data_IF_729096495248
#
_entry.id   IF_729096495248
#
_cell.length_a   1.000
_cell.length_b   1.000
_cell.length_c   1.000
_cell.angle_alpha   90.00
_cell.angle_beta   90.00
_cell.angle_gamma   90.00
#
_symmetry.space_group_name_H-M   'P 1'
#
loop_
_entity.id
_entity.type
_entity.pdbx_description
1 polymer ?
#
# COMPACT_ATOMS: atom_id res chain seq x y z
N UNK A 1 1.37 -19.56 22.06
CA UNK A 1 1.19 -18.83 21.53
C UNK A 1 1.29 -19.64 20.67
N UNK A 2 0.79 -19.72 19.17
CA UNK A 2 0.59 -20.45 18.03
C UNK A 2 1.35 -19.00 17.32
N UNK A 3 2.04 -19.28 16.51
CA UNK A 3 3.02 -18.45 15.65
C UNK A 3 2.85 -18.51 14.05
N UNK A 4 2.77 -19.75 13.99
CA UNK A 4 2.23 -20.55 12.57
C UNK A 4 0.81 -19.60 11.67
N UNK A 5 1.12 -19.58 10.74
CA UNK A 5 -0.18 -19.81 10.17
C UNK A 5 -1.02 -20.43 10.16
N UNK A 6 -2.47 -19.99 10.51
CA UNK A 6 -3.47 -20.68 10.26
C UNK A 6 -3.63 -21.79 8.88
N UNK A 7 -3.76 -22.65 8.37
CA UNK A 7 -4.57 -23.53 8.06
C UNK A 7 -4.77 -23.00 6.15
N UNK A 8 -5.84 -21.96 6.75
CA UNK A 8 -6.29 -21.75 5.44
C UNK A 8 -5.05 -20.26 4.56
N UNK A 9 -4.65 -19.52 5.86
CA UNK A 9 -3.58 -18.75 5.51
C UNK A 9 -2.71 -19.27 4.92
N UNK A 10 -1.89 -20.47 5.07
CA UNK A 10 -0.97 -21.68 4.59
C UNK A 10 -1.31 -21.53 3.05
N UNK A 11 -2.56 -22.37 2.94
CA UNK A 11 -2.93 -22.34 1.65
C UNK A 11 -2.85 -21.80 0.46
N UNK A 12 -4.04 -20.34 1.38
CA UNK A 12 -3.21 -18.81 0.52
C UNK A 12 -2.89 -18.18 -0.20
N UNK A 13 -1.32 -18.55 1.39
CA UNK A 13 -0.33 -17.92 0.84
C UNK A 13 0.36 -18.65 -0.16
N UNK A 14 0.33 -20.15 -0.47
CA UNK A 14 0.90 -21.25 -1.47
C UNK A 14 0.38 -20.51 -2.84
N UNK A 15 -1.45 -20.50 -2.71
CA UNK A 15 -1.90 -20.36 -4.38
C UNK A 15 -1.12 -18.34 -4.81
N UNK A 16 -1.32 -17.38 -3.43
CA UNK A 16 -0.51 -16.64 -4.24
C UNK A 16 0.96 -16.36 -4.75
N UNK A 17 1.19 -17.16 -4.00
CA UNK A 17 3.62 -17.12 -4.51
C UNK A 17 3.23 -17.81 -5.61
N UNK A 18 2.02 -18.97 -6.17
CA UNK A 18 2.45 -19.60 -7.38
C UNK A 18 1.67 -18.39 -8.32
N UNK A 19 0.92 -17.84 -8.14
CA UNK A 19 1.12 -16.64 -9.00
C UNK A 19 1.82 -15.57 -9.36
N UNK A 20 2.42 -15.29 -8.16
CA UNK A 20 3.37 -13.88 -7.99
C UNK A 20 4.80 -14.39 -8.75
N UNK A 21 5.49 -15.79 -8.47
CA UNK A 21 6.14 -16.24 -8.97
C UNK A 21 6.13 -16.70 -10.73
N UNK A 22 4.64 -17.35 -10.67
CA UNK A 22 4.59 -17.50 -11.99
C UNK A 22 4.36 -16.48 -13.11
N UNK A 23 3.79 -15.82 -12.49
CA UNK A 23 3.32 -14.41 -13.64
C UNK A 23 3.98 -13.10 -13.38
N UNK A 24 3.80 -12.59 -11.29
CA UNK A 24 4.74 -11.31 -11.84
C UNK A 24 6.19 -11.22 -11.54
N UNK A 25 7.25 -11.90 -11.34
CA UNK A 25 8.12 -12.64 -11.22
C UNK A 25 9.24 -12.37 -12.70
N UNK A 26 8.50 -12.85 -13.55
CA UNK A 26 8.91 -12.94 -14.67
C UNK A 26 9.17 -11.67 -15.84
N UNK A 27 8.39 -10.74 -15.56
CA UNK A 27 7.40 -9.43 -15.91
C UNK A 27 8.68 -8.11 -15.13
N UNK A 28 9.29 -8.87 -13.86
CA UNK A 28 9.44 -7.44 -12.68
C UNK A 28 10.51 -6.75 -13.40
N UNK A 29 11.85 -7.28 -13.90
CA UNK A 29 12.65 -6.84 -14.43
C UNK A 29 12.32 -5.55 -15.50
N UNK A 30 11.26 -5.88 -16.55
CA UNK A 30 10.83 -5.07 -17.50
C UNK A 30 9.91 -4.09 -16.92
N UNK A 31 9.10 -4.65 -16.37
CA UNK A 31 8.18 -3.70 -15.35
C UNK A 31 8.91 -2.14 -14.75
N UNK A 32 10.19 -2.51 -14.05
CA UNK A 32 10.66 -1.66 -13.21
C UNK A 32 12.10 -0.67 -14.70
N UNK A 33 12.41 -1.30 -15.43
CA UNK A 33 13.25 -0.47 -16.62
C UNK A 33 12.53 0.27 -17.57
N UNK A 34 11.57 -0.15 -17.79
CA UNK A 34 10.40 0.56 -18.70
C UNK A 34 9.34 1.66 -17.86
N UNK A 35 9.38 1.18 -16.48
CA UNK A 35 8.87 2.19 -15.87
C UNK A 35 7.32 1.91 -16.56
N UNK A 36 6.75 0.63 -16.68
CA UNK A 36 5.82 0.54 -17.26
C UNK A 36 4.66 -0.66 -15.84
N UNK A 37 3.42 -0.43 -16.37
CA UNK A 37 2.80 -0.63 -15.82
C UNK A 37 2.23 -2.35 -15.74
N UNK A 38 2.33 -3.22 -14.16
CA UNK A 38 1.93 -4.43 -14.77
C UNK A 38 1.04 -5.29 -14.93
N UNK A 39 0.78 -5.10 -16.35
CA UNK A 39 -0.79 -5.52 -16.60
C UNK A 39 -1.04 -6.62 -16.22
N UNK A 40 -0.46 -7.96 -16.48
CA UNK A 40 -0.01 -9.14 -16.75
C UNK A 40 -0.14 -10.02 -14.98
N UNK A 41 0.64 -9.15 -14.08
CA UNK A 41 0.58 -9.25 -12.80
C UNK A 41 -0.97 -9.01 -12.04
N UNK A 42 -1.64 -7.73 -12.73
CA UNK A 42 -2.31 -7.60 -12.23
C UNK A 42 -3.98 -8.17 -12.60
N UNK A 43 -3.70 -8.27 -14.21
CA UNK A 43 -4.84 -9.13 -14.42
C UNK A 43 -5.05 -10.37 -13.92
N UNK A 44 -3.77 -10.81 -13.39
CA UNK A 44 -3.90 -12.15 -12.76
C UNK A 44 -3.95 -12.01 -11.36
N UNK A 45 -3.63 -11.19 -10.43
CA UNK A 45 -4.35 -11.20 -9.13
C UNK A 45 -5.63 -10.72 -9.67
N UNK A 46 -6.20 -9.52 -10.36
CA UNK A 46 -7.96 -9.88 -10.49
C UNK A 46 -8.48 -11.04 -10.90
N UNK A 47 -8.33 -11.96 -11.79
CA UNK A 47 -8.80 -13.65 -12.23
C UNK A 47 -8.37 -14.15 -10.78
N UNK A 48 -7.43 -14.12 -9.76
CA UNK A 48 -7.54 -14.65 -8.48
C UNK A 48 -8.34 -14.38 -7.21
N UNK A 49 -9.18 -12.94 -7.70
CA UNK A 49 -9.55 -12.58 -7.18
C UNK A 49 -9.08 -11.77 -5.54
N UNK A 50 -7.72 -11.26 -5.75
CA UNK A 50 -6.69 -10.66 -5.08
C UNK A 50 -7.48 -9.88 -4.49
N UNK A 51 -7.84 -8.41 -5.89
CA UNK A 51 -8.34 -7.34 -5.55
C UNK A 51 -9.34 -7.18 -4.58
N UNK A 52 -10.48 -8.14 -4.20
CA UNK A 52 -11.14 -8.23 -3.43
C UNK A 52 -10.98 -9.00 -2.33
N UNK A 53 -9.59 -9.16 -1.80
CA UNK A 53 -9.36 -10.05 -0.39
C UNK A 53 -10.06 -9.33 0.81
N UNK A 54 -10.27 -8.35 1.18
CA UNK A 54 -10.94 -7.53 2.37
C UNK A 54 -12.16 -7.29 2.30
N UNK A 55 -12.48 -7.95 1.13
CA UNK A 55 -13.67 -7.08 0.81
C UNK A 55 -15.12 -8.19 0.67
N UNK A 56 -16.10 -8.20 1.77
CA UNK A 56 -17.37 -9.21 2.00
C UNK A 56 -17.58 -10.10 0.44
N UNK A 57 -18.11 -11.36 0.78
CA UNK A 57 -18.74 -12.02 -0.57
C UNK A 57 -19.76 -11.35 -0.91
N UNK A 58 -20.54 -10.85 0.39
CA UNK A 58 -21.85 -10.06 -0.20
C UNK A 58 -21.55 -9.15 -1.36
N UNK A 59 -20.59 -8.43 -1.47
CA UNK A 59 -20.12 -7.80 -2.26
C UNK A 59 -19.09 -7.96 -3.56
N UNK A 60 -19.02 -9.63 -3.46
CA UNK A 60 -18.14 -10.25 -4.83
C UNK A 60 -16.76 -9.55 -4.35
N UNK A 61 -16.30 -9.73 -2.88
CA UNK A 61 -15.44 -10.20 -2.72
C UNK A 61 -14.90 -11.60 -2.00
N UNK A 62 -13.28 -11.82 -1.80
CA UNK A 62 -13.23 -13.13 -1.23
C UNK A 62 -13.49 -13.01 0.67
N UNK A 63 -13.77 -12.01 1.41
CA UNK A 63 -14.08 -11.93 2.63
C UNK A 63 -13.32 -12.57 3.77
N UNK A 64 -11.94 -12.19 2.97
CA UNK A 64 -11.02 -12.67 3.60
C UNK A 64 -10.62 -11.41 4.83
N UNK A 65 -9.39 -11.92 5.87
CA UNK A 65 -8.75 -10.97 7.15
C UNK A 65 -7.52 -10.50 6.92
N UNK A 66 -7.39 -9.58 7.71
CA UNK A 66 -6.19 -8.78 7.66
C UNK A 66 -4.77 -9.57 7.51
N UNK A 67 -4.69 -10.71 8.01
CA UNK A 67 -3.68 -12.11 7.73
C UNK A 67 -3.53 -11.98 6.34
N UNK A 68 -4.55 -12.95 6.00
CA UNK A 68 -4.49 -12.98 4.60
C UNK A 68 -4.04 -11.71 3.47
N UNK A 69 -4.78 -10.21 4.00
CA UNK A 69 -3.83 -9.52 3.24
C UNK A 69 -2.70 -9.25 3.23
N UNK A 70 -1.59 -9.11 4.87
CA UNK A 70 -0.31 -9.18 5.27
C UNK A 70 0.09 -10.49 3.98
N UNK A 71 -0.27 -11.79 3.86
CA UNK A 71 0.15 -12.65 3.22
C UNK A 71 0.36 -12.33 1.81
N UNK A 72 -0.95 -11.75 0.79
CA UNK A 72 -0.76 -11.36 -0.19
C UNK A 72 0.01 -10.33 -0.80
N UNK A 73 0.22 -9.66 0.05
CA UNK A 73 0.97 -8.26 -0.24
C UNK A 73 2.44 -9.02 0.04
N UNK A 74 2.62 -9.56 0.62
CA UNK A 74 4.07 -10.37 1.11
C UNK A 74 4.48 -11.29 0.06
N UNK A 75 3.72 -12.16 0.05
CA UNK A 75 4.16 -12.69 -1.37
C UNK A 75 4.56 -12.22 -2.91
N UNK A 76 3.49 -10.95 -2.85
CA UNK A 76 3.17 -10.53 -4.39
C UNK A 76 4.68 -9.69 -4.38
N UNK A 77 4.87 -8.85 -3.63
CA UNK A 77 6.55 -8.41 -3.20
C UNK A 77 7.33 -8.69 -3.55
N UNK A 78 8.24 -9.68 -3.27
CA UNK A 78 8.59 -10.99 -3.14
C UNK A 78 9.14 -11.17 -4.15
N UNK A 79 8.03 -10.99 -5.37
CA UNK A 79 7.84 -11.38 -7.06
C UNK A 79 8.16 -9.80 -7.60
N UNK A 80 7.26 -8.94 -7.11
CA UNK A 80 7.43 -7.32 -7.97
C UNK A 80 6.59 -6.57 -6.51
N UNK A 81 7.54 -5.76 -6.21
CA UNK A 81 7.41 -4.42 -5.67
C UNK A 81 6.22 -3.87 -6.20
N UNK A 82 6.28 -3.38 -7.25
CA UNK A 82 5.50 -1.93 -7.85
C UNK A 82 3.71 -3.09 -8.11
N UNK A 83 4.00 -3.88 -8.61
CA UNK A 83 2.31 -5.35 -8.34
C UNK A 83 1.63 -5.02 -7.17
N UNK A 84 3.30 -5.36 -6.02
CA UNK A 84 2.60 -5.35 -4.36
C UNK A 84 1.58 -4.10 -4.20
N UNK A 85 2.09 -2.92 -4.19
CA UNK A 85 1.75 -1.58 -3.73
C UNK A 85 0.79 -1.37 -4.71
N UNK A 86 0.45 -1.62 -6.03
CA UNK A 86 -0.89 -1.74 -6.67
C UNK A 86 -1.58 -2.16 -5.99
N UNK A 87 -2.00 -3.62 -5.77
CA UNK A 87 -2.61 -4.49 -5.36
C UNK A 87 -2.98 -3.90 -3.26
N UNK A 88 -1.80 -3.36 -3.26
CA UNK A 88 -1.72 -3.00 -1.88
C UNK A 88 -3.11 -1.34 -1.30
N UNK A 89 -2.70 -0.59 -2.15
CA UNK A 89 -3.41 0.90 -2.26
C UNK A 89 -4.59 0.35 -2.80
N UNK A 90 -5.22 -0.35 -3.63
CA UNK A 90 -6.26 -0.62 -3.87
C UNK A 90 -7.20 -1.40 -3.07
N UNK A 91 -6.69 -2.07 -2.25
CA UNK A 91 -7.23 -2.82 -1.09
C UNK A 91 -7.78 -1.88 -0.02
N UNK A 92 -6.31 -1.68 0.95
CA UNK A 92 -6.28 -0.94 2.09
C UNK A 92 -7.07 0.60 2.05
N UNK A 93 -6.65 1.41 1.14
CA UNK A 93 -6.76 2.93 0.78
C UNK A 93 -7.66 3.54 -0.12
N UNK A 94 -7.89 2.53 -1.17
CA UNK A 94 -8.50 2.39 -2.13
C UNK A 94 -10.19 2.10 -1.87
N UNK A 95 -10.51 1.00 -1.33
CA UNK A 95 -11.34 -0.23 -1.42
C UNK A 95 -11.89 0.38 0.05
N UNK A 96 -11.13 -0.40 1.21
CA UNK A 96 -11.28 -0.14 2.56
C UNK A 96 -12.25 1.06 3.16
N UNK A 97 -12.24 2.41 2.66
CA UNK A 97 -12.79 3.42 3.34
C UNK A 97 -14.50 3.50 3.03
N UNK A 98 -14.78 2.94 1.67
CA UNK A 98 -15.69 2.65 1.28
C UNK A 98 -16.43 1.79 2.16
N UNK A 99 -16.05 0.24 2.14
CA UNK A 99 -16.58 -0.65 3.36
C UNK A 99 -16.83 -0.35 4.87
N UNK A 100 -15.77 0.65 5.04
CA UNK A 100 -16.23 0.66 6.73
C UNK A 100 -16.61 1.96 7.16
N UNK A 101 -16.65 3.07 6.23
CA UNK A 101 -17.44 4.39 6.53
C UNK A 101 -18.60 4.55 5.04
N UNK A 102 -19.09 3.88 4.34
CA UNK A 102 -19.64 3.70 3.15
C UNK A 102 -21.64 3.48 3.65
N UNK A 103 -22.08 3.87 3.41
CA UNK A 103 -23.49 3.68 3.90
C UNK A 103 -23.86 2.02 2.46
N UNK A 104 -25.03 1.44 2.84
CA UNK A 104 -25.34 0.42 2.15
C UNK A 104 -24.98 0.55 0.28
N UNK A 105 -25.83 1.72 -0.05
CA UNK A 105 -25.64 2.32 -0.87
C UNK A 105 -24.53 2.59 -1.45
N UNK A 106 -24.15 2.95 -1.29
CA UNK A 106 -22.27 3.10 -1.36
C UNK A 106 -21.66 1.97 -1.63
N UNK A 107 -21.94 0.68 -0.42
CA UNK A 107 -21.08 -0.18 -0.49
C UNK A 107 -21.75 -1.31 -1.81
N UNK A 108 -22.89 -1.33 -2.52
CA UNK A 108 -23.59 -2.11 -3.25
C UNK A 108 -23.07 -1.63 -4.32
N UNK A 109 -22.66 0.06 -4.74
CA UNK A 109 -22.24 0.81 -5.75
C UNK A 109 -20.81 0.56 -6.17
N UNK A 110 -20.04 0.23 -5.04
CA UNK A 110 -18.89 0.72 -5.54
C UNK A 110 -17.96 -1.19 -5.24
N UNK A 111 -18.21 -1.59 -4.16
CA UNK A 111 -17.78 -2.68 -3.89
C UNK A 111 -17.19 -3.50 -4.99
N UNK A 112 -18.46 -3.58 -5.28
CA UNK A 112 -18.49 -4.92 -6.62
C UNK A 112 -17.45 -5.10 -7.50
N UNK A 113 -17.82 -3.65 -8.08
CA UNK A 113 -16.36 -3.35 -9.34
C UNK A 113 -15.00 -3.30 -8.82
N UNK A 114 -14.50 -2.98 -7.47
CA UNK A 114 -13.71 -3.31 -7.27
C UNK A 114 -13.10 -4.57 -6.76
N UNK A 115 -13.91 -5.20 -5.92
CA UNK A 115 -13.91 -6.20 -5.99
C UNK A 115 -13.23 -7.19 -7.17
N UNK A 116 -13.99 -7.03 -7.87
CA UNK A 116 -13.82 -8.20 -9.33
C UNK A 116 -12.70 -7.30 -10.05
N UNK A 117 -12.03 -5.87 -9.48
CA UNK A 117 -10.97 -5.52 -10.31
C UNK A 117 -11.36 -5.01 -11.79
N UNK A 118 -12.38 -4.45 -11.70
CA UNK A 118 -13.05 -3.59 -13.37
C UNK A 118 -12.86 -2.14 -12.87
N UNK A 119 -13.03 -1.68 -11.76
CA UNK A 119 -12.25 -0.31 -11.29
C UNK A 119 -11.24 -0.68 -10.14
N UNK A 120 -9.85 0.16 -10.52
CA UNK A 120 -8.84 0.23 -9.34
C UNK A 120 -9.45 0.86 -8.42
N UNK A 121 -9.05 1.14 -7.31
CA UNK A 121 -9.27 2.22 -5.96
C UNK A 121 -7.66 3.39 -6.25
N UNK A 122 -7.93 4.42 -5.82
CA UNK A 122 -6.39 5.25 -5.20
C UNK A 122 -7.09 6.15 -4.14
N UNK A 123 -5.96 6.73 -3.18
CA UNK A 123 -5.98 7.60 -2.24
C UNK A 123 -5.54 8.57 -2.28
N UNK A 124 -6.32 9.99 -2.32
CA UNK A 124 -6.01 11.27 -2.66
C UNK A 124 -6.21 12.08 -1.87
N UNK A 125 -5.19 12.04 -0.76
CA UNK A 125 -4.66 12.82 0.63
C UNK A 125 -3.93 13.96 0.23
N UNK A 126 -2.72 13.33 0.00
CA UNK A 126 -1.34 14.26 0.07
C UNK A 126 -1.39 15.74 -1.04
N UNK A 127 -0.93 16.55 -0.43
CA UNK A 127 -0.98 17.96 -1.60
C UNK A 127 0.59 18.48 -1.09
N UNK A 128 1.38 19.14 -1.74
CA UNK A 128 1.98 20.26 -2.24
C UNK A 128 2.86 20.67 -0.96
N UNK A 129 1.83 21.04 -0.03
CA UNK A 129 1.62 21.75 0.84
C UNK A 129 1.68 21.10 2.16
N UNK A 130 1.02 19.94 1.97
CA UNK A 130 0.49 18.70 3.07
C UNK A 130 0.53 17.64 2.98
N UNK A 131 1.75 17.04 3.22
CA UNK A 131 1.76 15.40 3.33
C UNK A 131 2.03 14.56 5.03
N UNK A 132 3.16 15.18 5.78
CA UNK A 132 3.37 14.41 7.10
C UNK A 132 2.01 15.30 7.85
N UNK A 133 1.95 16.56 7.73
CA UNK A 133 0.74 17.57 8.42
C UNK A 133 -0.36 17.38 7.41
N UNK A 134 -0.96 16.10 7.32
CA UNK A 134 -2.77 15.48 6.39
C UNK A 134 -3.51 16.82 6.82
N UNK A 135 -3.61 17.05 7.93
CA UNK A 135 -4.74 18.19 8.55
C UNK A 135 -4.70 19.07 8.04
N UNK A 136 -3.35 19.43 7.44
CA UNK A 136 -3.47 20.87 7.22
C UNK A 136 -3.84 20.86 5.19
N UNK A 137 -4.74 20.31 4.85
CA UNK A 137 -4.82 20.11 2.97
C UNK A 137 -5.63 21.44 2.85
N UNK A 138 -5.61 21.65 1.79
CA UNK A 138 -6.16 23.38 0.81
C UNK A 138 -7.23 22.83 0.11
N UNK A 139 -7.01 21.60 -0.66
CA UNK A 139 -8.63 21.17 -1.46
C UNK A 139 -9.79 21.46 -0.90
N UNK A 140 -10.23 22.13 -1.63
CA UNK A 140 -11.70 22.63 -1.34
C UNK A 140 -13.02 21.50 -1.53
N UNK A 141 -13.57 21.45 -1.02
CA UNK A 141 -15.51 21.64 -1.09
C UNK A 141 -16.21 22.22 -0.97
N UNK A 142 -16.99 22.84 -1.75
CA UNK A 142 -17.82 23.75 -1.30
C UNK A 142 -19.61 23.57 -2.15
N UNK A 143 -20.13 23.48 -0.90
CA UNK A 143 -21.33 22.62 -0.49
C UNK A 143 -22.62 23.50 -1.63
N UNK A 144 -23.00 22.75 -2.44
CA UNK A 144 -24.18 23.70 -3.68
C UNK A 144 -25.15 23.04 -3.96
N UNK A 145 -26.32 23.34 -2.66
CA UNK A 145 -27.45 22.23 -2.43
C UNK A 145 -27.08 20.50 -2.47
N UNK A 146 -27.77 19.88 -3.19
CA UNK A 146 -27.10 18.52 -3.11
C UNK A 146 -26.07 18.06 -3.55
N UNK A 147 -25.07 18.67 -4.14
CA UNK A 147 -23.78 18.88 -4.48
C UNK A 147 -22.52 19.34 -3.87
N UNK A 148 -21.29 19.09 -4.10
CA UNK A 148 -19.87 19.36 -3.94
C UNK A 148 -19.20 19.89 -4.97
N UNK A 149 -18.81 20.87 -4.80
CA UNK A 149 -17.88 21.19 -6.07
C UNK A 149 -16.45 21.41 -5.35
N UNK A 150 -15.49 20.08 -5.81
CA UNK A 150 -13.89 20.26 -5.38
C UNK A 150 -12.72 20.56 -6.61
N UNK A 151 -12.21 21.45 -5.56
CA UNK A 151 -11.00 22.56 -6.55
C UNK A 151 -9.60 22.23 -5.57
N UNK A 152 -8.97 21.75 -6.14
CA UNK A 152 -7.45 21.56 -5.31
C UNK A 152 -6.56 20.57 -6.46
N UNK A 153 -5.36 20.00 -5.87
CA UNK A 153 -3.92 19.67 -6.66
C UNK A 153 -3.81 18.54 -5.68
N UNK A 154 -3.71 17.19 -5.82
CA UNK A 154 -3.57 16.22 -4.69
C UNK A 154 -2.09 15.33 -5.70
N UNK A 155 -1.08 15.30 -4.96
CA UNK A 155 0.29 14.56 -5.06
C UNK A 155 0.30 13.18 -4.68
N UNK A 156 1.32 12.60 -5.24
CA UNK A 156 2.05 11.37 -5.26
C UNK A 156 0.73 10.38 -4.66
N UNK A 157 -0.25 10.38 -5.73
CA UNK A 157 -1.25 9.60 -6.00
C UNK A 157 -0.82 8.54 -6.58
N UNK A 158 -1.36 7.50 -6.12
CA UNK A 158 -0.65 5.93 -6.53
C UNK A 158 -1.29 5.14 -7.39
N UNK A 159 -1.40 4.45 -8.44
CA UNK A 159 -2.11 4.35 -9.74
C UNK A 159 -2.88 5.48 -10.09
N UNK A 160 -2.16 6.51 -10.14
CA UNK A 160 -2.83 7.38 -11.12
C UNK A 160 -3.05 7.37 -12.43
N UNK A 161 -4.12 7.58 -13.05
CA UNK A 161 -4.00 7.24 -14.84
C UNK A 161 -4.41 5.99 -14.94
N UNK A 162 -4.88 5.04 -13.97
CA UNK A 162 -5.10 3.14 -13.88
C UNK A 162 -6.86 3.42 -13.02
N UNK A 163 -6.55 4.08 -11.92
CA UNK A 163 -7.77 3.64 -10.89
C UNK A 163 -9.10 4.55 -11.86
N UNK A 164 -9.87 3.88 -11.50
CA UNK A 164 -11.28 4.17 -11.96
C UNK A 164 -12.24 5.06 -11.02
N UNK A 165 -11.38 4.53 -9.66
CA UNK A 165 -11.95 6.06 -8.62
C UNK A 165 -10.97 6.31 -7.57
N UNK A 166 -11.15 7.82 -6.98
CA UNK A 166 -10.18 8.16 -5.91
C UNK A 166 -10.92 8.63 -4.89
N UNK A 167 -10.41 8.49 -3.61
CA UNK A 167 -10.98 9.08 -2.27
C UNK A 167 -10.31 9.88 -2.04
N UNK A 168 -10.84 10.67 -2.56
CA UNK A 168 -10.84 12.65 -2.21
C UNK A 168 -10.77 13.00 -0.78
N UNK A 169 -9.94 13.82 -0.24
CA UNK A 169 -10.19 14.38 1.09
C UNK A 169 -10.11 15.94 0.49
N UNK A 170 -10.94 16.62 1.23
CA UNK A 170 -11.10 18.14 1.16
C UNK A 170 -11.86 18.83 1.92
N UNK A 171 -11.15 19.95 2.38
CA UNK A 171 -12.09 20.77 3.15
C UNK A 171 -13.18 21.42 2.64
N UNK A 172 -14.31 20.81 3.54
CA UNK A 172 -15.78 21.20 3.79
C UNK A 172 -16.74 22.61 4.75
N UNK A 173 -15.57 22.72 5.92
CA UNK A 173 -15.85 24.08 6.61
C UNK A 173 -14.77 24.57 6.98
N UNK A 174 -15.21 26.08 7.76
CA UNK A 174 -13.93 26.97 7.91
C UNK A 174 -12.72 26.68 8.73
N UNK A 175 -12.78 24.70 9.65
CA UNK A 175 -11.78 24.73 10.54
C UNK A 175 -10.63 24.21 9.94
N UNK A 176 -9.60 24.69 10.15
CA UNK A 176 -8.44 24.61 9.63
C UNK A 176 -7.75 23.57 9.77
N UNK A 177 -8.01 22.67 10.86
CA UNK A 177 -7.37 21.20 11.16
C UNK A 177 -8.49 20.35 10.80
N UNK A 178 -8.22 18.69 11.82
CA UNK A 178 -9.01 17.88 11.43
C UNK A 178 -10.51 18.04 10.92
N UNK A 179 -11.17 18.07 12.15
CA UNK A 179 -12.60 18.85 11.85
C UNK A 179 -12.93 19.36 11.20
N UNK A 180 -12.11 19.90 9.69
CA UNK A 180 -12.78 20.50 8.72
C UNK A 180 -12.49 19.71 7.12
N UNK A 181 -11.94 18.26 7.17
CA UNK A 181 -11.91 17.56 6.40
C UNK A 181 -12.91 16.38 5.91
N UNK A 182 -13.54 16.33 4.98
CA UNK A 182 -14.73 15.50 4.76
C UNK A 182 -14.18 14.49 3.71
N UNK A 183 -14.46 13.08 3.28
CA UNK A 183 -13.88 12.53 2.44
C UNK A 183 -15.03 12.13 1.44
N UNK A 184 -15.15 12.15 0.08
CA UNK A 184 -15.46 11.88 -1.42
C UNK A 184 -14.74 10.47 -2.25
N UNK A 185 -16.26 9.88 -2.51
CA UNK A 185 -15.95 8.97 -3.67
C UNK A 185 -15.92 9.85 -5.23
N UNK A 186 -14.78 9.80 -5.55
CA UNK A 186 -14.99 10.82 -7.14
C UNK A 186 -14.54 10.15 -8.55
N UNK A 187 -15.15 9.84 -8.73
CA UNK A 187 -14.74 9.02 -10.24
C UNK A 187 -13.92 9.48 -11.25
N UNK A 188 -13.21 8.44 -11.51
CA UNK A 188 -12.11 8.68 -12.44
C UNK A 188 -12.27 9.97 -13.49
N UNK A 189 -13.40 9.56 -14.37
CA UNK A 189 -14.19 10.28 -15.42
C UNK A 189 -14.78 11.02 -15.43
N UNK A 190 -15.23 11.45 -13.89
CA UNK A 190 -15.92 12.86 -13.56
C UNK A 190 -15.25 14.35 -14.41
N UNK A 191 -16.14 14.68 -15.05
CA UNK A 191 -15.85 16.19 -15.53
C UNK A 191 -15.11 16.93 -14.35
N UNK A 192 -14.09 17.76 -14.94
CA UNK A 192 -13.02 18.32 -14.06
C UNK A 192 -11.84 17.66 -13.35
N UNK A 193 -11.94 16.04 -13.35
CA UNK A 193 -10.76 15.29 -13.00
C UNK A 193 -9.76 15.44 -13.98
N UNK A 194 -8.77 15.56 -13.88
CA UNK A 194 -7.53 15.69 -14.64
C UNK A 194 -6.18 14.84 -13.85
N UNK A 195 -5.28 14.24 -14.86
CA UNK A 195 -4.02 13.49 -14.46
C UNK A 195 -3.35 14.46 -14.92
N UNK A 196 -2.38 14.89 -13.98
CA UNK A 196 -1.03 16.14 -14.26
C UNK A 196 0.35 15.50 -14.27
N UNK A 197 1.00 15.88 -13.48
CA UNK A 197 2.38 15.45 -13.81
C UNK A 197 2.64 13.89 -12.94
N UNK A 198 2.74 12.92 -13.87
CA UNK A 198 3.65 11.53 -13.65
C UNK A 198 5.17 11.57 -12.96
N UNK A 199 5.22 11.01 -12.08
CA UNK A 199 6.72 11.24 -11.33
C UNK A 199 7.60 9.87 -11.68
N UNK A 200 8.87 10.69 -12.03
CA UNK A 200 9.73 9.67 -12.01
C UNK A 200 10.36 9.28 -10.78
N UNK A 201 10.43 7.81 -10.69
CA UNK A 201 10.28 7.41 -9.16
C UNK A 201 11.97 7.04 -9.44
N UNK A 202 12.32 6.70 -8.16
CA UNK A 202 14.02 6.05 -7.80
C UNK A 202 13.54 4.10 -8.02
N UNK A 203 12.05 4.36 -7.19
CA UNK A 203 11.81 2.70 -7.02
C UNK A 203 10.33 2.92 -7.70
N UNK A 204 9.54 1.24 -6.96
CA UNK A 204 8.09 1.03 -7.86
C UNK A 204 8.31 1.61 -8.81
N UNK A 205 9.17 1.62 -9.86
CA UNK A 205 8.72 2.38 -10.95
C UNK A 205 7.38 1.64 -11.55
N UNK A 206 7.28 0.79 -11.67
CA UNK A 206 5.74 0.23 -12.17
C UNK A 206 4.45 0.69 -11.85
N UNK A 207 4.42 1.18 -10.62
CA UNK A 207 3.13 1.70 -10.13
C UNK A 207 3.17 3.37 -10.42
N UNK A 208 2.26 3.63 -11.28
CA UNK A 208 2.66 5.20 -11.89
C UNK A 208 2.26 5.88 -11.01
N UNK A 209 2.36 7.22 -10.32
CA UNK A 209 2.40 7.82 -9.50
C UNK A 209 2.21 9.56 -9.57
N UNK A 210 1.63 10.19 -9.60
CA UNK A 210 1.35 11.58 -10.00
C UNK A 210 0.62 12.64 -8.99
N UNK A 211 0.17 13.54 -9.94
CA UNK A 211 -0.34 14.42 -9.71
C UNK A 211 -2.16 14.27 -9.74
N UNK A 212 -3.02 14.58 -9.13
CA UNK A 212 -4.49 14.14 -9.49
C UNK A 212 -4.82 16.03 -9.30
N UNK A 213 -5.61 16.66 -10.49
CA UNK A 213 -5.96 18.13 -10.69
C UNK A 213 -7.27 17.92 -10.31
N UNK A 214 -7.99 18.60 -9.86
CA UNK A 214 -9.48 19.02 -9.39
C UNK A 214 -9.82 20.33 -9.61
N UNK A 215 -10.40 20.52 -10.86
CA UNK A 215 -10.82 21.84 -11.36
C UNK A 215 -12.58 21.85 -11.42
N UNK A 216 -13.49 22.52 -10.51
CA UNK A 216 -14.61 22.64 -10.65
C UNK A 216 -15.47 21.24 -10.71
N UNK A 217 -14.51 19.78 -9.97
CA UNK A 217 -15.64 18.64 -10.13
C UNK A 217 -16.57 18.25 -9.00
N UNK A 218 -17.57 18.39 -9.74
CA UNK A 218 -19.32 18.02 -9.50
C UNK A 218 -19.33 16.60 -8.45
N UNK A 219 -19.42 16.72 -7.62
CA UNK A 219 -19.84 15.54 -6.38
C UNK A 219 -21.13 15.63 -5.54
N UNK A 220 -21.62 14.45 -6.45
CA UNK A 220 -22.65 14.47 -5.30
C UNK A 220 -22.58 14.27 -4.35
N UNK A 221 -23.87 15.01 -3.17
CA UNK A 221 -23.59 14.34 -1.66
C UNK A 221 -23.98 13.18 -1.34
N UNK A 222 -24.45 11.90 -2.07
CA UNK A 222 -24.47 10.52 -1.69
C UNK A 222 -22.70 10.12 -2.40
N UNK A 223 -22.23 10.62 -2.88
CA UNK A 223 -20.64 10.62 -2.69
C UNK A 223 -19.70 10.49 -1.64
N UNK A 224 -20.05 11.71 -0.45
CA UNK A 224 -19.49 11.67 0.63
C UNK A 224 -19.81 11.12 1.26
N UNK A 225 -18.65 10.42 1.64
CA UNK A 225 -18.05 9.46 2.94
C UNK A 225 -18.26 9.66 4.07
N UNK A 226 -18.98 9.32 5.12
CA UNK A 226 -19.08 9.30 6.39
C UNK A 226 -20.08 10.82 6.44
N UNK A 227 -20.25 11.61 7.48
CA UNK A 227 -20.71 12.85 7.84
C UNK A 227 -19.64 13.80 7.66
N UNK A 228 -20.50 14.84 7.38
CA UNK A 228 -18.62 16.23 7.06
C UNK A 228 -18.44 16.70 8.17
N UNK A 229 -17.08 17.34 8.16
CA UNK A 229 -15.74 16.92 8.88
C UNK A 229 -15.29 15.73 9.39
N UNK A 230 -15.63 14.57 9.25
CA UNK A 230 -15.04 13.03 9.24
C UNK A 230 -14.10 12.56 9.26
N UNK A 231 -13.61 13.57 7.66
CA UNK A 231 -12.81 12.83 6.33
C UNK A 231 -11.43 12.24 7.21
N UNK A 232 -11.26 12.85 8.17
CA UNK A 232 -9.79 13.29 8.65
C UNK A 232 -9.70 11.72 9.33
N UNK A 233 -11.01 10.93 10.51
CA UNK A 233 -10.83 10.42 10.54
C UNK A 233 -11.30 8.63 9.64
N UNK A 234 -11.70 8.79 8.31
CA UNK A 234 -11.70 7.93 7.11
C UNK A 234 -10.25 7.47 6.94
N UNK A 235 -9.23 9.08 6.90
CA UNK A 235 -8.56 8.79 6.50
C UNK A 235 -7.45 8.12 7.49
N UNK A 236 -7.37 8.36 8.45
CA UNK A 236 -6.05 7.58 9.74
C UNK A 236 -6.74 6.38 9.92
N UNK A 237 -8.10 5.59 9.73
CA UNK A 237 -8.48 4.39 9.70
C UNK A 237 -7.94 3.46 8.47
N UNK A 238 -8.54 4.37 7.36
CA UNK A 238 -7.42 3.68 6.29
C UNK A 238 -5.96 3.73 6.43
N UNK A 239 -5.81 4.32 6.68
CA UNK A 239 -4.05 4.28 6.79
C UNK A 239 -3.55 3.31 7.92
N UNK A 240 -4.20 3.38 9.16
CA UNK A 240 -3.67 2.16 10.11
C UNK A 240 -3.94 0.52 9.23
N UNK A 241 -4.77 0.45 8.16
CA UNK A 241 -4.80 -0.89 7.66
C UNK A 241 -4.06 -0.84 6.53
N UNK A 242 -3.51 0.18 5.66
CA UNK A 242 -2.13 0.26 4.89
C UNK A 242 -1.33 0.06 5.32
N UNK A 243 -0.64 -0.16 6.63
CA UNK A 243 0.45 0.16 7.66
C UNK A 243 0.63 -1.52 7.77
N UNK A 244 -0.67 -1.94 7.75
CA UNK A 244 -0.42 -3.77 7.27
C UNK A 244 0.30 -3.67 6.26
N UNK A 245 -0.25 -3.63 4.94
CA UNK A 245 0.01 -4.27 3.10
C UNK A 245 1.43 -3.53 3.46
N UNK A 246 1.99 -2.85 3.95
CA UNK A 246 3.20 -1.66 3.75
C UNK A 246 4.00 -2.73 4.87
N UNK A 247 3.41 -3.47 5.29
CA UNK A 247 4.27 -4.43 6.49
C UNK A 247 4.52 -5.43 5.40
N UNK A 248 3.85 -6.11 4.49
CA UNK A 248 3.81 -7.11 4.20
C UNK A 248 5.05 -6.80 3.05
N UNK A 249 4.79 -5.89 1.95
CA UNK A 249 5.55 -5.20 1.24
C UNK A 249 6.58 -5.26 1.81
N UNK A 250 7.31 -4.44 2.66
CA UNK A 250 8.94 -4.43 3.16
C UNK A 250 8.91 -6.30 3.46
N UNK A 251 8.15 -6.97 4.00
CA UNK A 251 8.78 -8.66 4.46
C UNK A 251 9.10 -8.91 2.86
N UNK A 252 8.03 -9.30 1.90
CA UNK A 252 8.37 -9.46 0.38
C UNK A 252 9.91 -8.90 0.07
N UNK A 253 10.33 -7.54 0.15
CA UNK A 253 11.16 -6.93 -0.27
C UNK A 253 12.41 -7.53 0.49
N UNK A 254 12.55 -7.73 1.80
CA UNK A 254 13.35 -8.32 2.88
C UNK A 254 13.33 -9.68 2.12
N UNK A 255 12.41 -10.70 2.25
CA UNK A 255 12.86 -11.90 1.75
C UNK A 255 13.40 -12.02 0.28
N UNK A 256 12.80 -11.49 -0.27
CA UNK A 256 13.76 -11.81 -1.71
C UNK A 256 15.11 -10.97 -1.75
N UNK A 257 15.32 -10.18 -1.17
CA UNK A 257 17.20 -9.62 -0.58
C UNK A 257 17.49 -11.02 0.00
N UNK A 258 16.95 -11.59 0.62
CA UNK A 258 17.75 -12.78 1.46
C UNK A 258 17.86 -14.16 0.44
N UNK A 259 16.59 -14.28 0.15
CA UNK A 259 16.66 -15.78 -1.23
C UNK A 259 18.35 -15.35 -2.09
N UNK A 260 17.67 -13.87 -2.44
CA UNK A 260 18.83 -13.66 -3.89
C UNK A 260 20.43 -13.68 -3.08
N UNK A 261 20.77 -13.46 -1.70
CA UNK A 261 22.00 -13.22 -1.39
C UNK A 261 22.22 -14.78 -0.82
N UNK A 262 21.02 -15.37 -0.13
CA UNK A 262 21.84 -16.85 -0.54
C UNK A 262 21.56 -17.99 -1.61
N UNK A 263 21.34 -17.41 -2.80
CA UNK A 263 21.43 -17.98 -4.15
C UNK A 263 22.79 -17.48 -4.37
N UNK A 264 23.54 -16.63 -4.41
CA UNK A 264 24.72 -16.30 -4.58
C UNK A 264 26.03 -16.73 -4.02
N UNK A 265 25.68 -16.87 -2.70
CA UNK A 265 26.51 -17.48 -1.71
C UNK A 265 26.56 -19.18 -2.13
N UNK A 266 25.60 -19.84 -2.36
CA UNK A 266 25.71 -21.20 -2.22
C UNK A 266 26.24 -21.20 -3.90
N UNK A 267 26.20 -20.39 -4.69
CA UNK A 267 27.42 -20.41 -6.26
C UNK A 267 28.99 -20.34 -6.29
N UNK A 268 28.96 -19.36 -5.16
CA UNK A 268 30.21 -19.17 -5.15
C UNK A 268 31.44 -19.54 -3.87
N UNK A 269 32.31 -19.54 -3.84
CA UNK A 269 33.41 -19.44 -2.79
C UNK A 269 33.08 -18.23 -1.75
N UNK A 270 32.63 -18.59 -0.55
CA UNK A 270 32.54 -17.75 0.80
C UNK A 270 33.55 -17.10 1.18
N UNK A 271 32.87 -15.76 1.61
CA UNK A 271 34.05 -14.90 1.98
C UNK A 271 33.89 -14.76 3.40
N UNK A 272 35.10 -15.17 4.09
CA UNK A 272 35.10 -14.84 5.87
C UNK A 272 33.74 -14.22 6.16
N UNK A 273 33.14 -14.63 6.89
CA UNK A 273 31.63 -13.47 7.56
C UNK A 273 30.64 -13.47 6.44
N UNK A 274 30.36 -14.18 5.49
CA UNK A 274 29.17 -14.53 4.52
C UNK A 274 28.02 -14.68 5.23
N UNK A 275 28.31 -16.35 5.71
CA UNK A 275 27.46 -16.96 6.46
C UNK A 275 26.93 -16.39 7.95
N UNK A 276 27.49 -15.19 8.32
CA UNK A 276 27.04 -14.47 9.66
C UNK A 276 26.20 -13.85 9.02
N UNK A 277 26.75 -12.62 8.05
CA UNK A 277 25.79 -11.50 7.47
C UNK A 277 24.45 -12.38 7.11
N UNK A 278 24.32 -13.28 6.46
CA UNK A 278 23.18 -13.82 5.84
C UNK A 278 22.42 -14.53 7.13
N UNK A 279 22.98 -15.74 8.28
CA UNK A 279 22.21 -15.70 9.54
C UNK A 279 21.34 -14.62 10.07
N UNK A 280 22.27 -12.88 10.12
CA UNK A 280 22.09 -11.84 10.65
C UNK A 280 20.41 -11.42 10.13
N UNK A 281 21.20 -11.40 8.37
CA UNK A 281 19.77 -10.61 8.09
C UNK A 281 18.47 -11.51 8.13
N UNK A 282 18.60 -13.34 7.80
CA UNK A 282 17.69 -14.48 8.39
C UNK A 282 16.96 -13.91 9.77
N UNK A 283 17.72 -13.40 10.99
CA UNK A 283 17.26 -13.16 11.84
C UNK A 283 16.71 -11.97 11.67
N UNK A 284 16.74 -10.64 11.56
CA UNK A 284 15.99 -9.42 10.68
C UNK A 284 14.67 -9.39 10.39
N UNK A 285 14.70 -10.65 9.28
CA UNK A 285 13.12 -10.82 8.87
C UNK A 285 12.31 -11.29 9.55
N UNK A 286 12.95 -12.58 10.28
CA UNK A 286 11.86 -13.03 10.75
C UNK A 286 11.50 -12.36 12.50
N UNK A 287 11.90 -11.23 12.85
CA UNK A 287 11.62 -10.26 13.92
C UNK A 287 11.11 -9.35 13.44
N UNK A 288 10.99 -9.00 12.07
CA UNK A 288 9.92 -7.77 11.01
C UNK A 288 8.82 -8.66 10.84
N UNK A 289 9.08 -10.12 10.83
CA UNK A 289 7.46 -10.93 10.05
C UNK A 289 7.18 -10.86 11.24
N UNK A 290 7.09 -11.20 12.51
CA UNK A 290 6.23 -11.39 13.98
C UNK A 290 6.22 -10.34 13.90
N UNK A 291 6.62 -9.00 14.41
CA UNK A 291 5.50 -7.55 14.21
C UNK A 291 4.60 -7.60 13.34
N UNK A 292 4.33 -7.39 11.84
CA UNK A 292 3.86 -7.58 10.83
C UNK A 292 2.69 -8.07 11.37
N UNK A 293 2.52 -9.72 11.61
CA UNK A 293 1.58 -10.65 11.70
C UNK A 293 0.85 -10.50 13.07
N UNK A 294 1.80 -9.93 13.82
CA UNK A 294 0.62 -9.84 15.18
C UNK A 294 0.34 -8.04 15.24
N UNK A 295 0.56 -7.47 14.08
CA UNK A 295 -0.56 -6.45 13.56
C UNK A 295 -1.64 -6.55 13.11
N UNK A 296 -1.66 -7.68 12.07
CA UNK A 296 -2.44 -8.26 11.15
C UNK A 296 -3.40 -9.49 12.09
N UNK A 297 -3.09 -10.00 12.73
CA UNK A 297 -3.36 -11.18 13.66
C UNK A 297 -4.68 -9.85 14.93
N UNK A 298 -4.23 -8.75 15.35
CA UNK A 298 -4.85 -8.10 16.06
C UNK A 298 -6.11 -7.06 15.41
N UNK A 299 -6.14 -6.81 13.98
CA UNK A 299 -6.66 -6.02 12.76
C UNK A 299 -8.18 -7.48 12.80
N UNK A 300 -7.43 -8.29 12.62
CA UNK A 300 -8.32 -9.82 12.19
C UNK A 300 -9.36 -10.32 13.17
N UNK A 301 -8.83 -9.65 14.47
CA UNK A 301 -9.83 -10.40 15.67
C UNK A 301 -10.51 -8.60 16.52
N UNK A 302 -10.43 -7.88 14.96
CA UNK A 302 -11.58 -6.52 15.58
C UNK A 302 -10.49 -5.75 17.01
N UNK A 303 -9.49 -6.05 17.35
CA UNK A 303 -8.67 -5.75 18.47
C UNK A 303 -8.02 -4.75 17.85
N UNK A 304 -7.66 -2.95 18.77
CA UNK A 304 -6.78 -1.88 18.69
C UNK A 304 -5.50 -2.63 17.85
N UNK A 305 -5.23 -1.61 16.92
CA UNK A 305 -4.05 -2.19 16.33
C UNK A 305 -3.00 -1.14 16.11
N UNK A 306 -3.64 0.34 16.21
CA UNK A 306 -3.03 1.57 15.43
C UNK A 306 -1.66 1.37 16.38
N UNK A 307 -1.18 1.31 17.84
CA UNK A 307 0.62 1.30 17.80
C UNK A 307 0.55 0.23 17.26
N UNK A 308 0.47 -0.83 16.88
CA UNK A 308 1.06 -2.55 16.46
C UNK A 308 1.67 -2.40 15.37
N UNK A 309 0.53 -1.44 14.39
CA UNK A 309 0.53 -1.46 12.43
C UNK A 309 1.55 0.02 12.62
N UNK A 310 1.90 0.62 13.74
CA UNK A 310 2.51 1.74 12.94
C UNK A 310 4.19 1.18 13.82
N UNK A 311 4.51 0.21 14.73
CA UNK A 311 5.59 -0.34 15.21
C UNK A 311 6.15 -0.96 13.83
N UNK A 312 5.22 -2.37 13.20
CA UNK A 312 5.58 -3.04 12.32
C UNK A 312 5.68 -2.37 10.86
N UNK A 313 5.32 -1.12 10.67
CA UNK A 313 5.61 -0.75 9.54
C UNK A 313 6.72 -0.12 9.68
N UNK A 314 7.68 0.95 10.62
CA UNK A 314 8.55 1.19 11.21
C UNK A 314 9.49 0.27 11.22
N UNK A 315 9.71 -0.91 12.02
CA UNK A 315 10.46 -1.68 11.89
C UNK A 315 10.16 -2.84 10.66
N UNK A 316 9.53 -3.36 10.01
CA UNK A 316 9.36 -3.83 8.65
C UNK A 316 10.40 -2.80 7.78
N UNK A 317 9.91 -1.52 7.32
CA UNK A 317 10.36 -0.83 6.31
C UNK A 317 11.94 -0.87 6.61
N UNK A 318 12.28 -0.18 7.57
CA UNK A 318 13.63 -0.03 8.11
C UNK A 318 14.41 -1.17 7.82
N UNK A 319 13.79 -2.83 8.31
CA UNK A 319 14.72 -3.69 7.83
C UNK A 319 15.10 -4.29 6.84
N UNK A 320 13.93 -4.10 5.76
CA UNK A 320 14.00 -3.83 4.12
C UNK A 320 14.62 -3.31 3.69
N UNK A 321 15.13 -2.24 4.25
CA UNK A 321 16.25 -1.32 3.47
C UNK A 321 17.61 -1.70 3.67
N UNK A 322 17.41 -2.05 5.37
CA UNK A 322 19.10 -3.11 5.99
C UNK A 322 19.48 -3.91 4.82
N UNK A 323 18.48 -5.05 4.63
CA UNK A 323 18.08 -6.08 4.03
C UNK A 323 18.73 -6.42 2.21
N UNK A 324 18.03 -5.03 1.44
CA UNK A 324 18.36 -4.32 0.61
C UNK A 324 19.78 -4.52 0.39
N UNK A 325 20.55 -3.37 1.58
CA UNK A 325 21.49 -2.81 1.25
C UNK A 325 22.56 -4.07 1.61
N UNK A 326 22.64 -4.50 2.63
CA UNK A 326 23.10 -6.04 2.78
C UNK A 326 23.59 -7.04 1.57
N UNK A 327 22.70 -7.10 0.87
CA UNK A 327 22.29 -8.05 -0.24
C UNK A 327 23.31 -7.47 -1.57
N UNK A 328 23.05 -6.36 -1.78
CA UNK A 328 24.04 -5.77 -2.50
C UNK A 328 25.31 -5.63 -2.57
N UNK A 329 25.32 -5.83 -0.79
CA UNK A 329 27.30 -5.88 -0.92
C UNK A 329 27.34 -7.32 -0.87
N UNK A 330 26.43 -8.38 -0.43
CA UNK A 330 27.09 -9.43 -0.79
C UNK A 330 26.94 -9.94 -2.42
N UNK A 331 26.49 -9.46 -2.80
CA UNK A 331 26.40 -9.58 -4.36
C UNK A 331 27.43 -8.73 -5.00
N UNK A 332 28.00 -8.01 -4.34
CA UNK A 332 29.51 -7.55 -4.93
C UNK A 332 28.90 -6.71 -6.34
N UNK A 333 30.37 -6.97 -7.13
CA UNK A 333 30.12 -6.29 -8.46
C UNK A 333 28.82 -6.02 -9.07
N UNK A 334 28.20 -7.39 -9.12
CA UNK A 334 26.82 -7.44 -9.83
C UNK A 334 25.70 -7.28 -8.73
N UNK A 335 25.65 -6.75 -7.98
CA UNK A 335 24.64 -6.11 -6.94
C UNK A 335 24.34 -4.45 -7.27
N UNK A 336 25.20 -3.66 -7.56
CA UNK A 336 25.80 -2.53 -8.20
C UNK A 336 24.81 -2.07 -9.91
N UNK A 337 24.98 -3.29 -10.48
CA UNK A 337 24.56 -3.64 -11.94
C UNK A 337 23.30 -3.07 -12.40
N UNK A 338 23.24 -1.91 -13.08
CA UNK A 338 21.12 -1.61 -13.45
C UNK A 338 20.62 -2.94 -14.13
N UNK A 339 19.43 -2.91 -13.70
CA UNK A 339 18.80 -4.20 -13.77
C UNK A 339 18.82 -6.10 -12.97
N UNK A 340 19.88 -5.75 -11.79
CA UNK A 340 20.57 -6.63 -10.57
C UNK A 340 19.13 -6.64 -10.07
N UNK A 341 18.41 -7.74 -9.57
CA UNK A 341 17.47 -7.62 -8.43
C UNK A 341 17.89 -6.73 -6.77
N UNK A 342 19.05 -7.04 -6.77
CA UNK A 342 19.56 -6.24 -5.42
C UNK A 342 19.46 -4.44 -5.61
N UNK A 343 20.11 -3.92 -6.71
CA UNK A 343 19.26 -2.37 -6.80
C UNK A 343 17.98 -2.22 -7.00
N UNK A 344 17.41 -2.86 -7.73
CA UNK A 344 16.08 -3.15 -7.81
C UNK A 344 15.28 -3.18 -6.39
N UNK A 345 15.76 -4.00 -5.42
CA UNK A 345 15.73 -3.97 -4.54
C UNK A 345 15.85 -2.83 -3.21
N UNK A 346 16.96 -2.61 -3.37
CA UNK A 346 17.58 -1.41 -2.41
C UNK A 346 16.58 0.12 -2.87
N UNK A 347 16.24 0.51 -4.06
CA UNK A 347 15.57 0.89 -4.65
C UNK A 347 14.20 1.38 -4.35
N UNK A 348 13.05 0.50 -4.41
CA UNK A 348 12.25 0.08 -3.99
C UNK A 348 12.07 -0.27 -1.97
N UNK A 349 12.63 -0.79 -1.50
CA UNK A 349 12.95 -0.62 -0.19
C UNK A 349 12.87 1.15 0.39
N UNK A 350 13.45 1.79 -0.16
CA UNK A 350 13.75 2.92 0.09
C UNK A 350 12.34 4.08 -0.32
N UNK A 351 11.12 3.58 -0.89
CA UNK A 351 10.08 4.30 -1.13
C UNK A 351 9.24 3.72 0.19
N UNK A 352 9.29 2.85 0.98
CA UNK A 352 8.48 2.11 2.06
C UNK A 352 8.57 3.04 3.41
N UNK A 353 9.60 3.58 3.68
CA UNK A 353 10.25 4.53 4.92
C UNK A 353 9.09 5.38 4.81
N UNK A 354 8.92 6.03 2.80
CA UNK A 354 8.83 7.54 3.26
C UNK A 354 6.80 7.56 2.94
N UNK A 355 6.63 6.90 2.25
CA UNK A 355 5.05 6.69 2.33
C UNK A 355 4.29 6.13 3.05
N UNK A 356 3.17 6.65 3.05
CA UNK A 356 1.73 6.54 4.33
C UNK A 356 2.26 6.29 5.54
N UNK A 357 2.48 7.61 5.60
CA UNK A 357 3.20 8.26 7.14
C UNK A 357 4.73 7.85 6.99
N UNK A 358 5.34 8.77 6.67
CA UNK A 358 7.33 8.35 6.84
C UNK A 358 7.48 7.59 8.00
N UNK A 359 8.64 7.43 8.70
CA UNK A 359 9.01 6.64 9.65
C UNK A 359 9.13 7.00 10.90
N UNK A 360 9.82 8.49 10.84
CA UNK A 360 8.96 9.86 11.57
C UNK A 360 7.89 10.12 12.25
N UNK A 361 6.91 9.67 11.36
CA UNK A 361 5.12 9.62 11.39
C UNK A 361 5.21 8.60 12.39
N UNK A 362 5.52 7.30 12.22
CA UNK A 362 5.23 6.44 12.98
C UNK A 362 5.79 6.65 14.25
N UNK A 363 7.56 6.86 14.55
CA UNK A 363 7.45 7.49 16.39
C UNK A 363 6.83 7.92 16.91
N UNK A 364 6.35 9.34 15.92
CA UNK A 364 4.76 10.24 16.83
C UNK A 364 3.75 9.39 17.41
N UNK A 365 3.29 8.60 16.37
CA UNK A 365 2.37 7.75 16.45
C UNK A 365 2.55 7.17 17.77
N UNK A 366 3.60 6.15 17.55
CA UNK A 366 3.39 5.11 18.79
C UNK A 366 4.13 5.89 20.14
N UNK A 367 4.85 7.03 19.90
CA UNK A 367 5.33 8.41 21.25
C UNK A 367 3.49 8.49 21.70
N UNK A 368 3.02 8.98 20.89
CA UNK A 368 1.35 9.66 21.23
C UNK A 368 1.06 8.28 22.12
N UNK A 369 0.64 7.44 21.38
CA UNK A 369 -0.05 5.95 22.26
C UNK A 369 0.67 5.70 23.50
N UNK A 370 1.88 5.36 23.89
CA UNK A 370 2.45 5.56 24.66
C UNK A 370 2.49 6.06 26.26
N UNK A 371 2.09 7.46 25.72
CA UNK A 371 2.01 8.97 26.80
C UNK A 371 0.65 9.15 27.23
N UNK A 372 -0.51 8.11 26.55
CA UNK A 372 -1.48 8.13 27.12
C UNK A 372 -2.01 7.73 28.28
#
# INVERSE_FOLDING_TARGET
>A
MDLDLAPQHATFRAAVRELAQGVARPHAEEVDRDHRFPDEAIEAARAAGLLGVLIPSEYGGAGLDAVAFAVCIEELAQACASTSVIVDVHTSVGSEPILLFGNEEQKRKWLPPLASGELLGAFALTEPSSGSDAASLKTSARRDGDRYILNGTKIFITTIGRAGLYIVFARTGPDERAAGVSAFIVPADARGVRVGQLFKKMGLRGSPTGELVLEDVVVPIANRLAPEGQGFTVAMRALDSGRIGISGQALGIAQAAVDESRSVLVERERAQGDDFLLADMATRLESARLLAYHAAWLCAGGRPFTRQASMAKLHCTDTAMQLAIDGVQLAGEEGVVAGSPFERHMRDAKALQIYEGSNQVQRIVIARDLLR
#
